data_IF_555823926518
#
_entry.id   IF_555823926518
#
_cell.length_a   1.000
_cell.length_b   1.000
_cell.length_c   1.000
_cell.angle_alpha   90.00
_cell.angle_beta   90.00
_cell.angle_gamma   90.00
#
_symmetry.space_group_name_H-M   'P 1'
#
loop_
_entity.id
_entity.type
_entity.pdbx_description
1 polymer ?
#
# COMPACT_ATOMS: atom_id res chain seq x y z
N UNK A 1 4.01 24.35 18.14
CA UNK A 1 3.40 22.78 17.34
C UNK A 1 4.75 22.35 16.38
N UNK A 2 5.54 21.12 17.03
CA UNK A 2 6.40 20.82 16.49
C UNK A 2 5.92 19.60 15.15
N UNK A 3 6.08 19.48 14.43
CA UNK A 3 5.65 18.87 13.50
C UNK A 3 6.63 17.37 13.10
N UNK A 4 6.07 16.30 13.77
CA UNK A 4 6.32 15.16 13.76
C UNK A 4 7.14 14.60 12.34
N UNK A 5 8.24 14.88 12.36
CA UNK A 5 9.18 14.41 10.72
C UNK A 5 8.64 13.30 9.98
N UNK A 6 7.79 13.26 8.78
CA UNK A 6 7.36 12.52 8.02
C UNK A 6 8.48 11.34 8.29
N UNK A 7 7.94 9.19 7.98
CA UNK A 7 8.80 8.74 7.65
C UNK A 7 8.73 8.80 6.22
N UNK A 8 10.12 8.62 5.63
CA UNK A 8 10.01 7.63 4.59
C UNK A 8 10.74 6.41 4.28
N UNK A 9 9.93 5.72 3.05
CA UNK A 9 10.12 4.73 2.54
C UNK A 9 11.30 5.19 0.88
N UNK A 10 12.38 4.98 0.70
CA UNK A 10 12.82 5.14 -0.26
C UNK A 10 12.86 4.09 -1.47
N UNK A 11 12.41 4.22 -2.75
CA UNK A 11 12.04 3.22 -3.98
C UNK A 11 13.62 3.08 -4.21
N UNK A 12 14.30 1.82 -4.08
CA UNK A 12 15.21 1.44 -4.46
C UNK A 12 15.70 1.19 -5.92
N UNK A 13 14.24 -0.01 -6.19
CA UNK A 13 14.12 -0.97 -7.13
C UNK A 13 11.88 -0.90 -7.39
N UNK A 14 11.65 -0.06 -8.19
CA UNK A 14 10.09 -0.59 -8.27
C UNK A 14 9.54 -2.00 -8.71
N UNK A 15 10.39 -3.33 -8.81
CA UNK A 15 9.46 -4.12 -9.65
C UNK A 15 8.64 -3.83 -11.08
N UNK A 16 8.14 -4.77 -11.39
CA UNK A 16 7.93 -4.82 -13.08
C UNK A 16 6.42 -4.25 -12.69
N UNK A 17 5.89 -4.14 -11.32
CA UNK A 17 4.96 -3.01 -11.27
C UNK A 17 4.40 -3.14 -9.46
N UNK A 18 4.62 -1.89 -9.34
CA UNK A 18 4.38 -1.89 -7.82
C UNK A 18 3.63 -0.43 -7.12
N UNK A 19 1.96 -0.58 -6.91
CA UNK A 19 1.41 0.13 -6.71
C UNK A 19 0.42 0.48 -5.25
N UNK A 20 0.25 1.98 -4.90
CA UNK A 20 -0.14 2.16 -3.77
C UNK A 20 -1.39 1.81 -4.07
N UNK A 21 -2.14 0.59 -3.09
CA UNK A 21 -3.44 0.50 -3.37
C UNK A 21 -4.34 -0.08 -1.74
N UNK A 22 -5.32 0.63 -1.53
CA UNK A 22 -6.02 0.84 -0.65
C UNK A 22 -7.60 -0.27 -0.79
N UNK A 23 -8.78 0.16 0.13
CA UNK A 23 -9.90 -0.61 -0.44
C UNK A 23 -10.40 -0.17 -1.72
N UNK A 24 -10.38 0.93 -2.24
CA UNK A 24 -10.60 1.41 -3.83
C UNK A 24 -11.70 2.45 -3.19
N UNK A 25 -12.27 2.55 -4.74
CA UNK A 25 -13.43 3.82 -5.00
C UNK A 25 -14.21 3.23 -5.42
N UNK A 26 -15.26 2.34 -4.78
CA UNK A 26 -16.63 1.58 -5.22
C UNK A 26 -17.82 2.78 -5.68
N UNK A 27 -18.64 2.50 -5.98
CA UNK A 27 -19.87 3.59 -6.51
C UNK A 27 -20.02 4.52 -7.66
N UNK A 28 -18.11 4.45 -8.13
CA UNK A 28 -18.17 6.09 -9.32
C UNK A 28 -18.56 4.72 -11.00
N UNK A 29 -18.76 3.94 -10.73
CA UNK A 29 -18.71 3.12 -12.09
C UNK A 29 -19.89 3.39 -13.01
N UNK A 30 -20.65 4.78 -12.81
CA UNK A 30 -21.36 5.70 -13.35
C UNK A 30 -20.86 6.58 -14.21
N UNK A 31 -19.74 6.91 -13.49
CA UNK A 31 -19.05 7.67 -14.44
C UNK A 31 -17.84 7.28 -15.16
N UNK A 32 -17.92 6.11 -15.33
CA UNK A 32 -16.59 5.46 -15.80
C UNK A 32 -15.00 5.25 -15.05
N UNK A 33 -15.43 5.55 -13.66
CA UNK A 33 -14.24 5.15 -12.74
C UNK A 33 -14.46 4.18 -12.35
N UNK A 34 -13.04 3.34 -12.63
CA UNK A 34 -13.25 1.92 -12.16
C UNK A 34 -13.08 1.91 -10.33
N UNK A 35 -13.38 0.35 -10.32
CA UNK A 35 -13.25 0.36 -8.41
C UNK A 35 -11.67 0.20 -7.78
N UNK A 36 -10.64 0.17 -8.63
CA UNK A 36 -9.29 -0.09 -8.17
C UNK A 36 -9.48 -0.67 -6.40
N UNK A 37 -8.30 -0.44 -5.70
CA UNK A 37 -7.79 -0.97 -4.54
C UNK A 37 -7.12 -2.27 -4.75
N UNK A 38 -6.95 -3.06 -4.21
CA UNK A 38 -5.94 -4.13 -3.98
C UNK A 38 -6.57 -5.54 -4.70
N UNK A 39 -6.10 -5.91 -5.47
CA UNK A 39 -6.48 -6.59 -6.71
C UNK A 39 -6.67 -8.12 -5.66
N UNK A 40 -5.87 -8.62 -4.87
CA UNK A 40 -6.28 -9.51 -3.39
C UNK A 40 -6.52 -8.82 -2.13
N UNK A 41 -7.77 -8.38 -2.18
CA UNK A 41 -7.97 -7.73 -1.02
C UNK A 41 -8.31 -8.54 0.25
N UNK A 42 -8.54 -9.83 0.68
CA UNK A 42 -8.24 -10.89 1.58
C UNK A 42 -6.64 -10.66 2.01
N UNK A 43 -5.63 -10.33 1.33
CA UNK A 43 -4.36 -10.61 1.25
C UNK A 43 -4.07 -8.99 2.04
N UNK A 44 -4.57 -8.11 1.23
CA UNK A 44 -4.22 -6.94 1.19
C UNK A 44 -4.44 -6.39 2.95
N UNK A 45 -5.81 -7.17 3.59
CA UNK A 45 -6.47 -6.65 4.99
C UNK A 45 -5.20 -7.57 5.81
N UNK A 46 -5.15 -8.91 5.09
CA UNK A 46 -4.07 -9.80 6.51
C UNK A 46 -2.89 -8.92 6.71
N UNK A 47 -2.27 -8.26 5.91
CA UNK A 47 -0.68 -8.41 5.52
C UNK A 47 -0.90 -6.81 6.83
N UNK A 48 -2.15 -5.90 6.81
CA UNK A 48 -2.39 -4.97 7.48
C UNK A 48 -2.65 -5.26 9.05
N UNK A 49 -3.42 -6.38 9.04
CA UNK A 49 -3.74 -7.25 10.08
C UNK A 49 -2.46 -7.50 10.99
N UNK A 50 -1.38 -8.14 10.08
CA UNK A 50 -0.26 -8.49 11.04
C UNK A 50 0.69 -7.38 11.52
N UNK A 51 0.76 -6.29 10.77
CA UNK A 51 1.25 -5.34 12.06
C UNK A 51 0.36 -4.27 12.45
N UNK A 52 -0.54 -4.58 12.38
CA UNK A 52 -1.70 -3.88 13.43
C UNK A 52 -2.46 -2.68 12.94
N UNK A 53 -2.61 -2.55 11.17
CA UNK A 53 -3.19 -1.42 10.93
C UNK A 53 -4.47 -1.31 10.89
N UNK A 54 -5.53 -0.71 10.45
CA UNK A 54 -7.06 -0.82 10.13
C UNK A 54 -6.91 -1.43 8.61
N UNK A 55 -8.56 -2.45 8.79
CA UNK A 55 -8.14 -2.72 7.39
C UNK A 55 -8.70 -2.06 6.03
N UNK A 56 -8.39 -0.79 5.94
CA UNK A 56 -8.35 0.28 4.83
C UNK A 56 -7.41 0.74 4.71
N UNK A 57 -6.18 0.41 5.34
CA UNK A 57 -4.72 1.18 5.58
C UNK A 57 -4.08 0.27 3.76
N UNK A 58 -3.55 1.45 3.28
CA UNK A 58 -2.74 1.42 1.93
C UNK A 58 -2.01 0.59 2.16
N UNK A 59 -1.18 -0.22 1.31
CA UNK A 59 -0.30 -0.94 1.18
C UNK A 59 0.10 -0.97 -0.10
N UNK A 60 1.60 -1.93 -0.22
CA UNK A 60 2.00 -1.33 -1.53
C UNK A 60 1.54 -2.83 -1.56
N UNK A 61 0.69 -2.78 -3.49
CA UNK A 61 0.52 -3.85 -4.25
C UNK A 61 2.03 -4.16 -5.13
N UNK A 62 2.35 -5.31 -5.25
CA UNK A 62 4.01 -5.76 -6.29
C UNK A 62 3.33 -6.86 -7.20
N UNK A 63 3.51 -6.88 -8.48
CA UNK A 63 3.33 -7.70 -9.08
C UNK A 63 4.61 -8.25 -9.70
N UNK A 64 4.54 -9.38 -9.89
CA UNK A 64 5.57 -10.16 -10.70
C UNK A 64 6.54 -9.96 -9.83
N UNK A 65 7.88 -9.08 -9.83
CA UNK A 65 8.98 -8.80 -9.64
C UNK A 65 9.43 -8.58 -8.12
N UNK A 66 8.66 -7.86 -7.39
CA UNK A 66 8.33 -6.76 -5.96
C UNK A 66 9.23 -5.63 -6.20
N UNK A 67 9.13 -5.36 -4.96
CA UNK A 67 10.17 -3.70 -4.75
C UNK A 67 11.71 -4.01 -4.07
N UNK A 68 11.98 -3.37 -3.99
CA UNK A 68 12.90 -2.71 -3.29
C UNK A 68 13.10 -1.96 -2.26
N UNK A 69 12.42 -1.54 -1.12
CA UNK A 69 13.02 -0.15 -0.24
C UNK A 69 13.77 -0.02 0.53
N UNK A 70 14.03 1.10 0.90
CA UNK A 70 14.83 1.72 1.97
C UNK A 70 14.63 2.56 2.91
N UNK A 71 13.96 2.12 4.44
CA UNK A 71 13.60 2.77 5.40
C UNK A 71 14.25 4.08 5.71
N UNK A 72 13.65 5.08 6.36
CA UNK A 72 14.54 5.80 6.99
C UNK A 72 14.73 5.67 8.52
N UNK A 73 13.93 5.13 9.11
CA UNK A 73 13.78 4.59 10.45
C UNK A 73 13.57 2.95 10.51
N UNK A 74 13.13 2.54 11.62
CA UNK A 74 13.25 1.16 11.91
C UNK A 74 11.61 0.94 11.52
N UNK A 75 11.19 0.12 10.45
CA UNK A 75 9.81 0.07 10.45
C UNK A 75 9.48 -1.57 10.74
N UNK A 76 8.28 -2.14 10.35
CA UNK A 76 7.72 -3.30 10.70
C UNK A 76 7.01 -3.99 9.48
N UNK A 77 7.23 -4.85 8.90
CA UNK A 77 6.89 -5.11 7.32
C UNK A 77 6.86 -6.64 7.18
N UNK A 78 5.58 -6.61 6.37
CA UNK A 78 4.87 -8.66 5.82
C UNK A 78 5.10 -8.30 4.63
#
# INVERSE_FOLDING_TARGET
>A
MTSTPAAYLHVVRSGALTTVQDAGRPGWAHLGVGRSGALDAPAARLANRLVGNPPGAAVLETTLTGCAVRPDRPVVAV
#
